data_IF_575825245887
#
_entry.id   IF_575825245887
#
_cell.length_a   1.000
_cell.length_b   1.000
_cell.length_c   1.000
_cell.angle_alpha   90.00
_cell.angle_beta   90.00
_cell.angle_gamma   90.00
#
_symmetry.space_group_name_H-M   'P 1'
#
loop_
_entity.id
_entity.type
_entity.pdbx_description
1 polymer ?
#
# COMPACT_ATOMS: atom_id res chain seq x y z
N UNK A 1 34.72 -2.81 13.62
CA UNK A 1 33.95 -1.89 13.24
C UNK A 1 32.25 -2.55 12.57
N UNK A 2 31.28 -2.71 12.73
CA UNK A 2 30.63 -3.70 12.19
C UNK A 2 30.18 -2.55 10.70
N UNK A 3 30.52 -3.27 9.51
CA UNK A 3 29.85 -2.06 8.72
C UNK A 3 28.57 -2.49 8.24
N UNK A 4 27.40 -1.66 8.54
CA UNK A 4 26.16 -1.74 7.86
C UNK A 4 25.93 -2.30 6.70
N UNK A 5 25.71 -3.56 6.07
CA UNK A 5 25.36 -4.33 5.13
C UNK A 5 23.84 -3.70 4.68
N UNK A 6 22.95 -2.35 5.19
CA UNK A 6 21.74 -2.08 4.91
C UNK A 6 21.61 -2.64 3.37
N UNK A 7 20.69 -3.41 2.88
CA UNK A 7 20.53 -3.99 1.56
C UNK A 7 19.86 -2.70 1.15
N UNK A 8 20.21 -1.78 -0.14
CA UNK A 8 19.47 -0.72 -0.88
C UNK A 8 18.51 -0.79 -1.20
N UNK A 9 16.83 -0.25 -0.53
CA UNK A 9 15.77 -0.16 -0.56
C UNK A 9 16.09 0.32 -2.46
N UNK A 10 14.89 -0.35 -3.41
CA UNK A 10 15.18 -0.26 -4.72
C UNK A 10 14.48 1.52 -4.64
N UNK A 11 15.37 2.59 -5.59
CA UNK A 11 14.00 3.75 -5.96
C UNK A 11 13.01 3.64 -7.19
N UNK A 12 12.18 3.57 -6.40
CA UNK A 12 10.53 3.92 -6.84
C UNK A 12 10.44 5.13 -7.99
N UNK A 13 11.21 5.64 -7.65
CA UNK A 13 10.82 7.08 -8.51
C UNK A 13 12.47 7.62 -9.06
N UNK A 14 12.30 8.59 -10.14
CA UNK A 14 13.43 8.93 -10.85
C UNK A 14 13.91 10.03 -9.73
N UNK A 15 15.25 10.46 -10.00
CA UNK A 15 15.81 10.72 -9.20
C UNK A 15 15.65 12.72 -9.35
N UNK A 16 14.64 13.06 -10.42
CA UNK A 16 14.25 14.76 -10.86
C UNK A 16 12.54 14.32 -10.39
N UNK A 17 11.79 13.38 -10.09
CA UNK A 17 10.81 13.50 -9.21
C UNK A 17 10.41 14.68 -8.17
N UNK A 18 9.35 15.21 -8.45
CA UNK A 18 8.71 16.18 -7.56
C UNK A 18 7.57 15.88 -6.89
N UNK A 19 7.93 16.25 -5.31
CA UNK A 19 7.10 15.81 -4.50
C UNK A 19 6.18 17.54 -3.61
N UNK A 20 4.99 17.31 -3.74
CA UNK A 20 3.73 18.14 -3.15
C UNK A 20 3.82 18.18 -1.60
N UNK A 21 3.43 18.51 -0.64
CA UNK A 21 2.54 18.27 0.52
C UNK A 21 1.47 18.12 -0.11
N UNK A 22 1.07 16.70 0.80
CA UNK A 22 -0.95 16.62 -0.02
C UNK A 22 -0.97 15.79 -1.12
N UNK A 23 0.26 15.78 -1.61
CA UNK A 23 0.06 14.76 -2.35
C UNK A 23 0.00 13.14 -2.83
N UNK A 24 -0.01 12.27 -3.53
CA UNK A 24 0.39 10.84 -3.99
C UNK A 24 1.06 10.50 -5.20
N UNK A 25 1.38 9.34 -5.29
CA UNK A 25 1.46 8.75 -6.89
C UNK A 25 1.01 7.93 -7.24
N UNK A 26 0.37 7.62 -8.22
CA UNK A 26 -0.01 6.57 -8.79
C UNK A 26 1.04 5.55 -9.45
N UNK A 27 1.68 4.44 -9.03
CA UNK A 27 2.56 3.79 -9.59
C UNK A 27 2.12 2.81 -10.23
N UNK A 28 0.96 2.24 -10.93
CA UNK A 28 0.75 1.13 -11.52
C UNK A 28 -1.35 1.37 -11.75
N UNK A 29 -1.40 1.72 -13.03
CA UNK A 29 -2.91 1.61 -13.27
C UNK A 29 -2.83 0.97 -14.54
N UNK A 30 -4.30 0.65 -14.79
CA UNK A 30 -5.14 0.35 -16.10
C UNK A 30 -6.46 0.34 -16.13
N UNK A 31 -7.41 0.51 -16.79
CA UNK A 31 -8.55 0.96 -16.75
C UNK A 31 -9.27 -0.93 -15.99
N UNK A 32 -8.42 -1.70 -16.10
CA UNK A 32 -9.20 -2.85 -15.77
C UNK A 32 -8.68 -3.20 -14.26
N UNK A 33 -8.22 -2.38 -13.58
CA UNK A 33 -8.17 -2.87 -12.40
C UNK A 33 -9.85 -2.55 -10.95
N UNK A 34 -9.21 -3.69 -10.63
CA UNK A 34 -10.40 -4.32 -9.73
C UNK A 34 -10.18 -3.97 -8.53
N UNK A 35 -9.05 -3.14 -7.93
CA UNK A 35 -9.06 -3.00 -6.63
C UNK A 35 -7.77 -1.62 -6.46
N UNK A 36 -7.68 -0.90 -5.68
CA UNK A 36 -6.39 0.11 -5.44
C UNK A 36 -5.64 -0.15 -4.14
N UNK A 37 -4.52 -1.12 -4.67
CA UNK A 37 -3.68 -1.27 -3.67
C UNK A 37 -2.87 0.19 -2.77
N UNK A 38 -3.11 0.98 -1.64
CA UNK A 38 -2.84 2.30 -1.51
C UNK A 38 -1.57 1.69 -0.16
N UNK A 39 -0.39 2.20 -0.35
CA UNK A 39 0.59 1.98 0.39
C UNK A 39 1.73 3.35 0.74
N UNK A 40 2.42 3.15 2.08
CA UNK A 40 3.32 4.36 2.01
C UNK A 40 5.02 3.69 2.69
N UNK A 41 5.94 4.36 2.01
CA UNK A 41 6.82 3.41 2.70
C UNK A 41 7.21 2.10 2.11
N UNK A 42 7.76 1.20 3.02
CA UNK A 42 8.19 -0.25 2.49
C UNK A 42 6.86 -0.86 2.25
N UNK A 43 5.71 -0.71 2.71
CA UNK A 43 4.92 -1.68 2.10
C UNK A 43 4.60 -0.87 0.53
N UNK A 44 4.68 -0.16 -0.02
CA UNK A 44 5.12 0.43 -1.79
C UNK A 44 5.35 -0.93 -2.58
N UNK A 45 6.57 -1.42 -1.73
CA UNK A 45 7.34 -1.96 -2.70
C UNK A 45 6.93 -3.50 -2.25
N UNK A 46 5.96 -3.72 -1.19
CA UNK A 46 5.54 -5.12 -1.00
C UNK A 46 4.30 -4.99 -2.23
N UNK A 47 3.77 -3.80 -1.76
CA UNK A 47 2.01 -3.74 -3.08
C UNK A 47 2.73 -4.04 -4.15
N UNK A 48 3.42 -3.74 -4.88
CA UNK A 48 3.97 -3.32 -6.19
C UNK A 48 3.77 -5.11 -6.38
N UNK A 49 5.00 -5.66 -5.80
CA UNK A 49 4.97 -7.02 -5.63
C UNK A 49 4.03 -7.76 -5.44
N UNK A 50 3.18 -7.47 -4.52
CA UNK A 50 1.30 -8.00 -4.67
C UNK A 50 0.85 -7.80 -6.19
N UNK A 51 0.66 -6.48 -6.91
CA UNK A 51 -0.21 -6.43 -7.73
C UNK A 51 0.69 -7.51 -9.19
N UNK A 52 1.69 -7.51 -9.34
CA UNK A 52 2.91 -8.26 -10.09
C UNK A 52 1.98 -9.63 -10.09
N UNK A 53 1.84 -10.39 -8.95
CA UNK A 53 1.70 -11.32 -8.75
C UNK A 53 0.02 -11.75 -9.02
N UNK A 54 -0.88 -10.85 -8.37
CA UNK A 54 -2.05 -10.40 -9.22
C UNK A 54 -2.50 -10.85 -10.33
N UNK A 55 -1.62 -9.95 -11.47
CA UNK A 55 -1.73 -10.36 -12.18
C UNK A 55 -1.49 -11.34 -12.98
N UNK A 56 -0.39 -12.43 -12.66
CA UNK A 56 -0.17 -13.64 -12.81
C UNK A 56 -1.66 -14.33 -12.50
N UNK A 57 -2.39 -13.71 -11.42
CA UNK A 57 -4.03 -14.74 -10.85
C UNK A 57 -4.99 -13.72 -12.00
N UNK A 58 -4.61 -13.50 -12.96
CA UNK A 58 -5.64 -12.65 -13.80
C UNK A 58 -6.51 -11.35 -13.16
N UNK A 59 -5.89 -10.48 -11.71
CA UNK A 59 -6.54 -9.98 -11.45
C UNK A 59 -5.50 -8.61 -11.57
N UNK A 60 -5.83 -8.04 -12.03
CA UNK A 60 -5.33 -6.22 -12.56
C UNK A 60 -6.09 -5.04 -11.23
N UNK A 61 -4.79 -4.80 -10.52
CA UNK A 61 -4.59 -3.65 -9.36
C UNK A 61 -4.06 -2.67 -9.41
N UNK A 62 -4.03 -1.41 -9.52
CA UNK A 62 -3.90 -0.42 -9.19
C UNK A 62 -2.70 -0.35 -8.18
N UNK A 63 -1.82 0.28 -7.56
CA UNK A 63 -1.01 0.81 -6.67
C UNK A 63 -0.62 2.50 -6.70
N UNK A 64 -1.21 2.71 -5.44
CA UNK A 64 -1.02 4.49 -5.08
C UNK A 64 0.07 4.17 -4.14
N UNK A 65 1.22 4.92 -4.17
CA UNK A 65 2.24 5.68 -3.25
C UNK A 65 1.65 6.51 -2.62
N UNK A 66 1.10 6.69 -1.10
CA UNK A 66 0.30 7.85 -0.11
C UNK A 66 1.17 8.46 0.38
N UNK A 67 2.42 8.75 -0.33
CA UNK A 67 3.76 9.31 0.40
C UNK A 67 3.18 10.52 1.63
N UNK A 68 2.48 11.30 0.67
CA UNK A 68 2.04 12.43 2.34
C UNK A 68 0.36 11.97 2.90
N UNK A 69 0.43 11.24 3.99
CA UNK A 69 -0.22 10.96 5.03
C UNK A 69 -1.33 11.96 5.60
N UNK A 70 -0.32 12.92 5.97
CA UNK A 70 -1.34 14.52 6.40
C UNK A 70 -0.02 15.56 5.57
N UNK A 71 -1.11 16.69 5.09
CA UNK A 71 -2.16 16.22 4.99
C UNK A 71 -2.41 14.97 3.58
N UNK A 72 -3.34 14.18 3.47
CA UNK A 72 -3.79 13.36 2.57
C UNK A 72 -4.52 13.82 1.46
N UNK A 73 -3.59 12.68 0.31
CA UNK A 73 -4.31 13.67 -0.76
C UNK A 73 -5.86 12.84 -1.25
N UNK A 74 -6.62 13.65 -0.96
CA UNK A 74 -7.81 13.10 -1.03
C UNK A 74 -8.60 13.32 -2.33
N UNK A 75 -8.50 14.49 -3.04
CA UNK A 75 -9.06 14.02 -4.65
C UNK A 75 -8.56 12.56 -5.16
N UNK A 76 -7.08 12.06 -5.44
CA UNK A 76 -6.36 11.25 -5.86
C UNK A 76 -7.30 10.32 -5.07
N UNK A 77 -7.41 10.12 -3.97
CA UNK A 77 -8.05 8.70 -3.01
C UNK A 77 -9.26 8.73 -3.80
N UNK A 78 -10.11 9.60 -4.03
CA UNK A 78 -11.43 9.96 -4.67
C UNK A 78 -11.39 9.15 -5.89
N UNK A 79 -10.69 9.74 -6.72
CA UNK A 79 -10.44 9.24 -8.27
C UNK A 79 -10.27 7.53 -8.02
N UNK A 80 -9.38 7.24 -6.75
CA UNK A 80 -8.69 5.55 -7.22
C UNK A 80 -10.20 5.02 -6.70
N UNK A 81 -10.78 5.33 -5.96
CA UNK A 81 -11.88 4.56 -5.49
C UNK A 81 -13.00 4.54 -6.24
N UNK A 82 -13.31 5.80 -7.01
CA UNK A 82 -14.43 5.56 -7.94
C UNK A 82 -13.97 4.93 -9.41
N UNK A 83 -12.80 4.84 -9.52
CA UNK A 83 -11.95 3.86 -11.05
C UNK A 83 -12.25 2.56 -10.20
N UNK A 84 -12.01 2.00 -8.74
CA UNK A 84 -12.00 0.45 -9.03
C UNK A 84 -12.99 -0.30 -7.84
N UNK A 85 -13.91 0.94 -7.30
CA UNK A 85 -14.32 0.83 -5.91
C UNK A 85 -14.12 -0.10 -4.66
N UNK A 86 -13.11 0.07 -5.07
CA UNK A 86 -12.60 -0.81 -3.53
C UNK A 86 -10.82 -0.18 -3.18
N UNK A 87 -10.72 0.03 -1.76
CA UNK A 87 -9.03 0.38 -1.75
C UNK A 87 -8.69 -1.01 -0.62
N UNK A 88 -7.79 -1.24 -0.47
CA UNK A 88 -6.96 -1.94 0.14
C UNK A 88 -5.46 -1.32 0.80
N UNK A 89 -5.54 -0.70 2.08
CA UNK A 89 -4.79 0.11 2.45
C UNK A 89 -3.89 -1.07 3.41
N UNK A 90 -2.46 -0.65 3.13
CA UNK A 90 -1.96 -1.41 3.65
C UNK A 90 -0.07 -0.39 4.39
N UNK A 91 0.01 -0.54 5.02
CA UNK A 91 0.91 0.20 6.37
C UNK A 91 2.24 -0.77 7.12
N UNK A 92 3.18 -0.56 7.71
CA UNK A 92 3.68 -1.10 8.22
C UNK A 92 3.83 -0.07 9.81
N UNK A 93 2.62 0.41 9.75
CA UNK A 93 1.92 1.30 10.98
C UNK A 93 0.81 0.42 11.91
N UNK A 94 1.00 0.98 13.23
CA UNK A 94 -0.15 0.42 13.97
C UNK A 94 -1.42 0.49 13.20
N UNK A 95 -2.29 -0.45 13.51
CA UNK A 95 -3.89 -0.28 12.61
C UNK A 95 -4.50 0.67 12.92
N UNK A 96 -4.11 1.65 14.39
CA UNK A 96 -4.90 2.44 14.58
C UNK A 96 -4.13 3.87 14.84
N UNK A 97 -4.72 4.77 13.74
CA UNK A 97 -4.32 6.16 14.10
C UNK A 97 -3.40 6.58 12.87
N UNK A 98 -3.13 5.26 11.70
CA UNK A 98 -2.21 5.42 10.73
C UNK A 98 -2.70 5.75 9.29
N UNK A 99 -2.11 5.49 8.46
CA UNK A 99 -2.88 5.87 7.14
C UNK A 99 -4.08 4.89 6.78
N UNK A 100 -4.27 4.08 7.38
CA UNK A 100 -6.04 3.43 6.99
C UNK A 100 -7.29 4.18 7.38
N UNK A 101 -6.93 4.70 9.11
CA UNK A 101 -7.86 5.59 9.65
C UNK A 101 -7.90 6.54 8.71
N UNK A 102 -6.74 7.52 8.60
CA UNK A 102 -6.65 8.61 7.61
C UNK A 102 -7.93 8.42 6.08
N UNK A 103 -7.22 7.75 5.52
CA UNK A 103 -8.29 7.00 3.89
C UNK A 103 -9.60 6.75 4.77
N UNK A 104 -9.69 5.51 5.58
CA UNK A 104 -11.17 5.92 5.89
C UNK A 104 -12.07 6.98 6.60
N UNK A 105 -11.70 7.81 6.96
CA UNK A 105 -12.27 9.25 7.19
C UNK A 105 -12.35 9.84 5.95
N UNK A 106 -11.58 9.69 5.34
CA UNK A 106 -11.75 10.50 4.24
C UNK A 106 -12.66 10.36 3.10
N UNK A 107 -12.79 8.68 2.63
CA UNK A 107 -13.47 8.56 1.22
C UNK A 107 -14.13 6.97 1.93
N UNK A 108 -14.34 6.93 2.76
CA UNK A 108 -14.59 5.54 3.69
C UNK A 108 -16.17 5.40 3.40
N UNK A 109 -17.00 6.49 2.73
CA UNK A 109 -18.30 6.21 1.97
C UNK A 109 -18.38 6.10 0.68
N UNK A 110 -17.51 6.02 -0.02
CA UNK A 110 -17.72 5.78 -1.80
C UNK A 110 -17.21 4.61 -2.21
N UNK A 111 -16.77 3.63 -1.04
CA UNK A 111 -16.57 2.63 -1.60
C UNK A 111 -16.13 1.31 -0.71
N UNK A 112 -15.70 0.63 -0.76
CA UNK A 112 -15.33 -0.57 0.02
C UNK A 112 -14.09 -0.46 0.88
N UNK A 113 -13.31 -0.22 1.51
CA UNK A 113 -12.10 -0.17 2.30
C UNK A 113 -11.95 -1.18 3.19
N UNK A 114 -10.46 -2.10 2.91
CA UNK A 114 -10.21 -2.75 3.81
C UNK A 114 -8.88 -2.50 3.88
N UNK A 115 -8.02 -2.63 4.94
CA UNK A 115 -6.95 -2.41 5.70
C UNK A 115 -6.04 -3.54 6.21
N UNK A 116 -5.09 -3.61 5.91
CA UNK A 116 -4.09 -4.44 6.57
C UNK A 116 -2.96 -3.53 6.97
N UNK A 117 -2.57 -3.39 8.70
CA UNK A 117 -1.82 -3.01 9.19
C UNK A 117 -1.05 -3.73 10.76
N UNK A 118 0.20 -3.52 11.28
CA UNK A 118 0.86 -4.09 12.21
C UNK A 118 -0.67 -4.27 13.53
N UNK A 119 -0.74 -5.71 13.74
CA UNK A 119 -1.43 -6.35 14.69
C UNK A 119 -0.35 -6.79 15.52
N UNK A 120 -0.45 -6.36 16.94
CA UNK A 120 0.46 -6.97 18.13
C UNK A 120 1.86 -6.42 18.10
N UNK A 121 2.45 -6.99 19.52
CA UNK A 121 3.60 -6.14 19.67
C UNK A 121 5.13 -6.57 18.84
N UNK A 122 5.57 -5.51 18.75
CA UNK A 122 6.49 -5.72 18.07
C UNK A 122 7.56 -6.31 18.21
N UNK A 123 8.53 -6.90 17.70
CA UNK A 123 9.60 -7.95 17.71
C UNK A 123 11.05 -7.86 17.43
N UNK A 124 12.19 -8.26 17.73
CA UNK A 124 13.40 -8.78 17.15
C UNK A 124 13.27 -9.69 16.26
N UNK A 125 13.94 -9.20 14.77
CA UNK A 125 13.77 -10.56 13.87
C UNK A 125 14.22 -9.52 11.99
N UNK A 126 14.40 -10.11 11.41
CA UNK A 126 14.54 -9.12 10.19
C UNK A 126 13.20 -8.66 9.52
N UNK A 127 13.71 -8.03 8.59
CA UNK A 127 12.69 -7.13 8.14
C UNK A 127 11.87 -7.94 7.15
N UNK A 128 12.00 -9.05 6.58
CA UNK A 128 11.18 -10.23 6.15
C UNK A 128 9.95 -10.99 7.12
N UNK A 129 10.86 -11.25 7.68
CA UNK A 129 10.12 -12.03 9.33
C UNK A 129 9.22 -11.44 9.15
N UNK A 130 9.28 -9.91 10.01
CA UNK A 130 8.36 -8.47 10.71
C UNK A 130 7.12 -8.56 9.77
N UNK A 131 7.70 -8.46 8.31
CA UNK A 131 6.11 -8.30 7.63
C UNK A 131 5.79 -9.60 6.88
N UNK A 132 6.67 -11.25 6.84
CA UNK A 132 5.32 -11.86 7.08
C UNK A 132 4.66 -12.24 8.38
N UNK A 133 5.43 -11.89 9.68
CA UNK A 133 4.74 -11.90 11.03
C UNK A 133 3.37 -10.89 10.79
N UNK A 134 3.21 -9.98 10.61
CA UNK A 134 2.40 -8.78 10.39
C UNK A 134 1.36 -8.49 9.47
N UNK A 135 1.72 -9.41 8.03
CA UNK A 135 0.58 -9.64 7.19
C UNK A 135 1.16 -8.56 6.56
N UNK A 136 2.47 -8.59 6.07
CA UNK A 136 2.59 -7.19 5.13
C UNK A 136 3.33 -7.99 3.77
N UNK A 137 3.16 -8.71 3.66
CA UNK A 137 4.54 -9.25 2.66
C UNK A 137 3.75 -9.53 1.41
N UNK A 138 4.29 -9.07 -0.04
CA UNK A 138 3.53 -9.52 -1.24
C UNK A 138 2.40 -10.52 -1.37
N UNK A 139 2.62 -11.41 -0.65
CA UNK A 139 1.87 -12.92 -0.75
C UNK A 139 0.95 -12.84 0.09
N UNK A 140 0.86 -12.56 0.91
CA UNK A 140 -0.06 -11.69 1.84
C UNK A 140 -1.27 -10.95 1.27
N UNK A 141 -0.40 -9.61 1.45
CA UNK A 141 -1.48 -9.10 0.19
C UNK A 141 -2.19 -9.37 -1.12
N UNK A 142 -1.44 -10.51 -1.64
CA UNK A 142 -1.93 -10.92 -2.97
C UNK A 142 -3.25 -11.59 -2.49
N UNK A 143 -3.22 -12.47 -1.40
CA UNK A 143 -4.30 -13.46 -0.49
C UNK A 143 -5.39 -12.63 -0.15
N UNK A 144 -5.17 -11.64 0.48
CA UNK A 144 -6.28 -10.71 0.59
C UNK A 144 -6.94 -9.60 -0.11
N UNK A 145 -6.36 -9.71 -1.13
CA UNK A 145 -6.73 -8.93 -2.37
C UNK A 145 -7.39 -9.70 -2.77
N UNK A 146 -7.14 -11.02 -3.51
CA UNK A 146 -7.84 -12.05 -4.09
C UNK A 146 -9.16 -12.19 -3.62
N UNK A 147 -8.81 -12.51 -2.11
CA UNK A 147 -10.40 -12.86 -1.28
C UNK A 147 -11.39 -11.61 -1.12
N UNK A 148 -10.76 -10.44 -1.58
CA UNK A 148 -11.67 -9.17 -1.39
C UNK A 148 -12.64 -9.30 -2.93
N UNK A 149 -11.83 -9.46 -3.80
CA UNK A 149 -12.21 -9.54 -4.96
C UNK A 149 -13.28 -10.64 -5.68
N UNK A 150 -13.30 -11.84 -4.60
CA UNK A 150 -14.08 -12.73 -5.31
C UNK A 150 -15.63 -12.25 -4.32
#
# INVERSE_FOLDING_TARGET
MARWRGERCRPVYDRNETFVIGGSKTLLASDEDALTLVAAGITVHTALAAAKRLREQGLAARVSDAYSVKPLDVPALKAAIEATGTLLVVEDHNRDGGLGDAVAAQVGRLGRIFHLGVVGEPHSASPDELLERHRLSGDQIEREALAIAA
#
